data_IF_179383973014
#
_entry.id   IF_179383973014
#
_cell.length_a   1.000
_cell.length_b   1.000
_cell.length_c   1.000
_cell.angle_alpha   90.00
_cell.angle_beta   90.00
_cell.angle_gamma   90.00
#
_symmetry.space_group_name_H-M   'P 1'
#
loop_
_entity.id
_entity.type
_entity.pdbx_description
1 polymer ?
#
# COMPACT_ATOMS: atom_id res chain seq x y z
N UNK A 1 3.08 -2.61 -37.28
CA UNK A 1 2.35 -1.55 -36.46
C UNK A 1 1.18 -1.84 -36.37
N UNK A 2 0.78 -2.55 -35.31
CA UNK A 2 -0.59 -2.63 -34.96
C UNK A 2 -1.00 -3.09 -33.41
N UNK A 3 -1.34 -2.17 -32.82
CA UNK A 3 -2.02 -1.95 -31.14
C UNK A 3 -3.55 -2.88 -31.14
N UNK A 4 -3.40 -3.94 -30.15
CA UNK A 4 -5.25 -4.42 -29.73
C UNK A 4 -5.34 -3.30 -28.90
N UNK A 5 -6.39 -2.77 -28.91
CA UNK A 5 -7.07 -2.16 -27.88
C UNK A 5 -7.60 -3.05 -26.87
N UNK A 6 -8.13 -3.23 -26.24
CA UNK A 6 -8.51 -4.41 -25.05
C UNK A 6 -9.58 -3.32 -24.13
N UNK A 7 -10.83 -3.55 -24.01
CA UNK A 7 -11.91 -3.31 -23.21
C UNK A 7 -11.73 -3.65 -22.20
N UNK A 8 -11.59 -2.78 -20.95
CA UNK A 8 -11.97 -3.51 -19.50
C UNK A 8 -13.25 -3.18 -19.16
N UNK A 9 -13.97 -4.27 -18.81
CA UNK A 9 -15.50 -4.63 -18.69
C UNK A 9 -15.11 -4.73 -16.93
N UNK A 10 -15.92 -3.69 -16.46
CA UNK A 10 -15.71 -3.42 -14.76
C UNK A 10 -17.30 -4.27 -14.25
N UNK A 11 -17.21 -5.28 -13.98
CA UNK A 11 -18.18 -5.38 -12.63
C UNK A 11 -18.18 -5.01 -11.41
N UNK A 12 -18.94 -4.05 -11.32
CA UNK A 12 -18.83 -3.61 -9.58
C UNK A 12 -19.81 -4.80 -9.00
N UNK A 13 -19.04 -5.46 -8.20
CA UNK A 13 -19.87 -6.52 -6.87
C UNK A 13 -19.62 -5.79 -5.91
N UNK A 14 -21.05 -5.36 -5.81
CA UNK A 14 -21.08 -4.43 -4.40
C UNK A 14 -21.46 -5.33 -3.53
N UNK A 15 -20.46 -5.93 -2.38
CA UNK A 15 -20.23 -6.39 -0.73
C UNK A 15 -20.34 -5.31 0.17
N UNK A 16 -21.46 -5.84 0.84
CA UNK A 16 -21.87 -4.84 2.13
C UNK A 16 -20.84 -5.31 3.29
N UNK A 17 -19.95 -4.14 3.86
CA UNK A 17 -19.39 -4.48 4.99
C UNK A 17 -19.77 -4.11 6.23
N UNK A 18 -19.97 -5.85 6.52
CA UNK A 18 -20.34 -5.39 7.88
C UNK A 18 -19.14 -5.12 9.09
N UNK A 19 -18.89 -4.59 9.38
CA UNK A 19 -18.03 -4.20 10.79
C UNK A 19 -18.42 -3.83 11.73
N UNK A 20 -18.43 -4.27 12.96
CA UNK A 20 -18.67 -4.26 14.72
C UNK A 20 -19.89 -3.95 14.55
N UNK A 21 -20.92 -5.06 15.05
CA UNK A 21 -21.35 -5.39 16.60
C UNK A 21 -22.14 -4.14 17.11
N UNK A 22 -22.49 -2.75 16.40
CA UNK A 22 -22.99 -2.31 16.91
C UNK A 22 -24.85 -1.88 16.36
N UNK A 23 -25.94 -2.18 16.47
CA UNK A 23 -27.24 -2.49 15.71
C UNK A 23 -27.25 -0.80 15.56
N UNK A 24 -26.95 0.25 14.64
CA UNK A 24 -27.69 1.39 14.02
C UNK A 24 -29.24 1.44 14.43
N UNK A 25 -29.57 2.11 15.43
CA UNK A 25 -30.77 2.06 15.76
C UNK A 25 -31.46 3.20 14.52
N UNK A 26 -32.29 2.84 13.92
CA UNK A 26 -32.79 3.65 13.16
C UNK A 26 -33.52 4.66 14.24
N UNK A 27 -33.06 6.27 14.11
CA UNK A 27 -32.98 7.21 14.47
C UNK A 27 -34.25 7.92 13.27
N UNK A 28 -35.21 7.36 13.11
CA UNK A 28 -36.55 7.84 12.11
C UNK A 28 -37.27 8.85 13.39
N UNK A 29 -36.42 10.09 12.84
CA UNK A 29 -37.00 11.08 13.29
C UNK A 29 -38.15 11.52 12.74
N UNK A 30 -39.29 11.53 13.61
CA UNK A 30 -40.70 11.33 13.98
C UNK A 30 -40.98 13.10 13.14
N UNK A 31 -41.36 12.76 11.52
CA UNK A 31 -42.16 14.24 11.45
C UNK A 31 -43.78 14.52 12.16
N UNK A 32 -44.12 14.85 13.01
CA UNK A 32 -45.00 15.21 13.61
C UNK A 32 -45.64 16.01 12.80
N UNK A 33 -46.24 15.60 11.93
CA UNK A 33 -47.46 16.47 11.12
C UNK A 33 -48.47 17.19 12.07
N UNK A 34 -48.36 18.07 12.78
CA UNK A 34 -48.96 18.51 13.43
C UNK A 34 -50.44 19.16 12.85
N UNK A 35 -51.57 18.94 13.16
CA UNK A 35 -52.58 19.58 12.59
C UNK A 35 -52.28 20.91 12.38
N UNK A 36 -53.24 21.62 11.28
CA UNK A 36 -53.40 22.78 11.06
C UNK A 36 -54.87 23.03 11.36
N UNK A 37 -55.43 23.71 12.50
CA UNK A 37 -56.43 23.84 13.13
C UNK A 37 -56.67 25.45 12.00
N UNK A 38 -58.45 25.13 11.58
CA UNK A 38 -58.70 26.66 10.94
C UNK A 38 -59.52 27.58 11.95
N UNK A 39 -58.35 28.23 12.25
CA UNK A 39 -58.72 29.13 12.85
C UNK A 39 -59.93 30.44 12.39
N UNK A 40 -61.33 30.04 12.74
CA UNK A 40 -62.70 30.80 12.56
C UNK A 40 -62.31 31.86 13.40
N UNK A 41 -62.02 33.14 12.70
CA UNK A 41 -62.13 34.76 12.95
C UNK A 41 -63.15 35.04 13.19
N UNK A 42 -64.12 35.19 14.29
CA UNK A 42 -65.20 35.82 14.12
C UNK A 42 -65.10 37.20 13.48
N UNK A 43 -66.28 37.84 12.42
CA UNK A 43 -65.78 39.28 12.13
C UNK A 43 -66.94 39.94 12.86
N UNK A 44 -65.99 40.81 14.00
CA UNK A 44 -66.80 41.85 15.20
C UNK A 44 -67.07 43.08 14.36
N UNK A 45 -67.99 43.04 13.84
CA UNK A 45 -68.22 44.80 12.74
C UNK A 45 -67.51 45.45 14.18
N UNK A 46 -65.99 46.17 14.14
CA UNK A 46 -65.81 47.66 14.91
C UNK A 46 -66.18 48.89 14.07
N UNK A 47 -67.36 49.35 14.14
CA UNK A 47 -68.07 50.93 13.58
C UNK A 47 -66.66 51.55 14.00
N UNK A 48 -65.88 51.79 13.49
CA UNK A 48 -64.65 52.93 13.98
C UNK A 48 -65.42 54.28 13.15
N UNK A 49 -65.68 55.19 14.14
CA UNK A 49 -65.64 56.63 13.93
C UNK A 49 -64.63 57.13 13.20
N UNK A 50 -65.19 58.31 12.00
CA UNK A 50 -64.34 58.63 10.89
C UNK A 50 -64.15 59.71 11.73
N UNK A 51 -63.00 60.19 12.45
CA UNK A 51 -62.46 61.38 12.64
C UNK A 51 -61.89 61.96 11.38
N UNK A 52 -61.72 63.32 10.91
CA UNK A 52 -61.37 63.88 10.16
C UNK A 52 -59.69 64.24 9.98
N UNK A 53 -58.83 63.18 9.67
CA UNK A 53 -57.64 63.27 9.23
C UNK A 53 -56.60 64.48 8.97
N UNK A 54 -56.74 65.55 9.13
CA UNK A 54 -56.29 66.94 8.51
C UNK A 54 -54.95 66.33 8.06
N UNK A 55 -54.72 67.24 6.89
CA UNK A 55 -53.89 66.64 5.72
C UNK A 55 -52.61 66.58 5.91
N UNK A 56 -51.95 67.55 6.78
CA UNK A 56 -50.43 67.45 7.50
C UNK A 56 -50.27 65.89 8.38
N UNK A 57 -50.89 65.27 9.03
CA UNK A 57 -50.92 64.02 9.23
C UNK A 57 -50.80 63.12 8.59
N UNK A 58 -51.34 62.80 7.73
CA UNK A 58 -51.48 61.80 6.64
C UNK A 58 -49.83 62.07 5.66
N UNK A 59 -49.21 63.05 5.52
CA UNK A 59 -48.09 63.40 4.82
C UNK A 59 -46.93 62.74 5.91
N UNK A 60 -47.25 63.28 6.85
CA UNK A 60 -46.23 62.61 8.09
C UNK A 60 -46.08 61.24 8.48
N UNK A 61 -46.94 60.54 8.68
CA UNK A 61 -47.40 58.84 8.11
C UNK A 61 -46.80 58.62 6.71
N UNK A 62 -46.84 58.74 5.65
CA UNK A 62 -46.55 58.27 4.27
C UNK A 62 -45.52 58.40 4.40
N UNK A 63 -44.46 59.54 4.90
CA UNK A 63 -43.18 60.08 5.32
C UNK A 63 -42.48 58.70 6.07
N UNK A 64 -42.90 58.72 7.22
CA UNK A 64 -42.53 57.56 8.35
C UNK A 64 -42.66 55.64 7.47
N UNK A 65 -43.46 55.78 6.82
CA UNK A 65 -43.48 54.66 6.18
C UNK A 65 -42.84 54.30 4.94
N UNK A 66 -42.29 55.27 4.45
CA UNK A 66 -41.28 55.46 3.20
C UNK A 66 -39.73 55.30 4.11
N UNK A 67 -39.79 55.68 5.03
CA UNK A 67 -38.26 55.28 5.88
C UNK A 67 -38.40 54.02 6.49
N UNK A 68 -39.40 53.71 7.30
CA UNK A 68 -39.86 52.10 7.48
C UNK A 68 -39.23 50.75 6.06
N UNK A 69 -40.17 51.40 5.11
CA UNK A 69 -39.76 50.52 3.55
C UNK A 69 -38.13 50.75 3.19
N UNK A 70 -37.69 51.71 3.32
CA UNK A 70 -36.42 52.00 3.10
C UNK A 70 -35.52 50.75 4.09
N UNK A 71 -35.82 50.78 5.66
CA UNK A 71 -34.94 50.14 6.09
C UNK A 71 -34.60 49.01 6.36
N UNK A 72 -36.53 48.26 6.12
CA UNK A 72 -36.37 46.73 5.92
C UNK A 72 -35.88 46.58 4.62
N UNK A 73 -35.88 46.95 3.31
CA UNK A 73 -34.71 46.76 1.85
C UNK A 73 -33.53 46.59 2.41
N UNK A 74 -33.04 47.57 3.27
CA UNK A 74 -31.45 47.74 3.74
C UNK A 74 -31.38 46.45 4.55
N UNK A 75 -32.33 46.17 5.41
CA UNK A 75 -32.49 44.83 6.64
C UNK A 75 -32.19 43.51 5.54
N UNK A 76 -33.13 43.45 4.68
CA UNK A 76 -33.17 42.35 3.45
C UNK A 76 -31.49 42.38 3.08
N UNK A 77 -31.56 43.46 2.38
CA UNK A 77 -30.26 43.33 1.36
C UNK A 77 -28.93 43.08 2.23
N UNK A 78 -29.12 43.03 3.72
CA UNK A 78 -28.05 42.47 4.43
C UNK A 78 -28.09 41.52 5.09
N UNK A 79 -29.39 40.71 4.93
CA UNK A 79 -29.53 39.39 4.84
C UNK A 79 -29.22 38.79 3.71
N UNK A 80 -29.75 39.48 2.50
CA UNK A 80 -28.68 37.77 1.82
C UNK A 80 -27.35 38.55 1.36
N UNK A 81 -26.91 39.14 1.66
CA UNK A 81 -25.37 39.31 1.44
C UNK A 81 -24.44 38.14 2.72
N UNK A 82 -24.99 38.13 4.09
CA UNK A 82 -24.58 37.54 4.61
C UNK A 82 -24.89 35.59 4.39
N UNK A 83 -26.30 35.93 3.88
CA UNK A 83 -26.51 34.31 2.93
C UNK A 83 -25.46 33.56 2.02
N UNK A 84 -24.84 34.67 1.14
CA UNK A 84 -24.33 34.76 0.45
C UNK A 84 -23.03 34.27 0.92
N UNK A 85 -22.26 35.40 1.29
CA UNK A 85 -21.04 34.83 2.58
C UNK A 85 -21.49 33.58 2.74
N UNK A 86 -22.18 33.06 4.15
CA UNK A 86 -22.27 31.54 4.38
C UNK A 86 -22.35 30.75 3.05
N UNK A 87 -22.68 30.52 2.11
CA UNK A 87 -23.03 29.46 1.42
C UNK A 87 -21.47 29.73 0.42
N UNK A 88 -20.93 30.63 0.52
CA UNK A 88 -19.43 30.66 -0.50
C UNK A 88 -18.86 29.77 0.59
N UNK A 89 -18.63 30.34 2.26
CA UNK A 89 -17.95 29.60 2.85
C UNK A 89 -17.99 28.54 3.09
N UNK A 90 -19.64 27.64 2.99
CA UNK A 90 -19.98 26.21 2.85
C UNK A 90 -19.47 25.51 2.16
N UNK A 91 -19.30 25.86 0.35
CA UNK A 91 -18.97 25.70 -0.55
C UNK A 91 -17.49 25.48 -0.53
N UNK A 92 -16.71 26.71 -0.32
CA UNK A 92 -15.20 26.42 0.16
C UNK A 92 -14.70 24.95 1.00
N UNK A 93 -15.19 24.97 2.56
CA UNK A 93 -15.41 24.24 3.09
C UNK A 93 -15.60 22.69 2.51
N UNK A 94 -16.73 22.74 1.92
CA UNK A 94 -17.09 21.21 1.07
C UNK A 94 -15.70 21.16 0.46
N UNK A 95 -14.96 21.99 -0.79
CA UNK A 95 -14.15 21.92 -1.39
C UNK A 95 -12.95 21.70 -0.64
N UNK A 96 -12.31 22.06 0.16
CA UNK A 96 -11.30 21.91 1.01
C UNK A 96 -11.58 20.03 1.55
N UNK A 97 -12.44 19.80 1.97
CA UNK A 97 -12.80 18.55 2.81
C UNK A 97 -12.89 17.81 1.67
N UNK A 98 -13.26 17.62 0.34
CA UNK A 98 -13.15 16.90 -0.91
C UNK A 98 -11.54 16.33 -1.31
N UNK A 99 -11.05 17.51 -1.32
CA UNK A 99 -9.37 18.09 -1.44
C UNK A 99 -8.47 17.21 -0.42
N UNK A 100 -8.97 17.15 0.47
CA UNK A 100 -8.23 16.39 1.74
C UNK A 100 -8.48 14.80 2.00
N UNK A 101 -9.96 14.86 1.50
CA UNK A 101 -10.36 13.02 1.14
C UNK A 101 -9.28 12.44 -0.55
N UNK A 102 -9.37 13.19 -1.13
CA UNK A 102 -8.47 12.99 -2.56
C UNK A 102 -7.45 12.32 -2.04
N UNK A 103 -6.96 13.33 -0.95
CA UNK A 103 -5.13 13.28 -0.76
C UNK A 103 -4.80 11.99 -0.02
N UNK A 104 -5.66 11.82 1.23
CA UNK A 104 -6.02 10.84 2.09
C UNK A 104 -5.95 9.29 1.24
N UNK A 105 -6.98 9.48 0.21
CA UNK A 105 -6.91 8.05 -0.87
C UNK A 105 -5.88 7.72 -1.35
N UNK A 106 -5.05 9.20 -2.18
CA UNK A 106 -4.09 8.66 -2.68
C UNK A 106 -2.81 8.44 -1.83
N UNK A 107 -2.59 8.86 -0.73
CA UNK A 107 -1.48 8.26 0.63
C UNK A 107 -1.98 6.82 0.56
N UNK A 108 -3.40 6.40 1.42
CA UNK A 108 -3.35 4.83 1.22
C UNK A 108 -3.12 4.14 0.10
N UNK A 109 -3.26 4.24 -0.92
CA UNK A 109 -2.63 3.83 -2.50
C UNK A 109 -1.66 3.51 -2.49
N UNK A 110 -0.66 4.83 -2.58
CA UNK A 110 0.85 4.45 -1.99
C UNK A 110 1.11 3.79 -1.29
N UNK A 111 0.91 3.99 0.28
CA UNK A 111 1.31 3.06 1.09
C UNK A 111 0.59 1.51 0.85
N UNK A 112 -0.72 1.33 0.24
CA UNK A 112 -0.48 -0.13 0.03
C UNK A 112 0.14 -0.49 -1.50
N UNK A 113 0.54 0.12 -2.39
CA UNK A 113 1.54 -0.36 -3.00
C UNK A 113 2.73 -0.44 -2.45
N UNK A 114 3.41 0.41 -1.66
CA UNK A 114 4.61 0.24 -1.15
C UNK A 114 4.66 -1.14 -0.55
N UNK A 115 3.58 -1.11 -0.07
CA UNK A 115 3.39 -2.33 1.06
C UNK A 115 3.31 -3.85 0.62
N UNK A 116 2.99 -3.71 -0.67
CA UNK A 116 2.93 -4.88 -1.79
C UNK A 116 4.62 -4.91 -2.16
N UNK A 117 5.14 -3.94 -2.71
CA UNK A 117 6.15 -3.99 -3.10
C UNK A 117 7.73 -4.34 -2.18
N UNK A 118 7.18 -4.15 -0.62
CA UNK A 118 8.18 -4.44 0.28
C UNK A 118 7.76 -5.67 0.51
N UNK A 119 6.66 -6.64 0.50
CA UNK A 119 6.27 -7.99 0.50
C UNK A 119 6.97 -8.39 -0.53
N UNK A 120 7.09 -8.12 -1.93
CA UNK A 120 7.57 -8.68 -2.23
C UNK A 120 9.47 -9.02 -2.90
N UNK A 121 10.13 -7.80 -2.57
CA UNK A 121 11.34 -7.78 -1.73
C UNK A 121 11.30 -8.26 -1.34
N UNK A 122 10.95 -8.87 -0.14
CA UNK A 122 11.57 -9.57 1.18
C UNK A 122 11.46 -11.18 0.48
N UNK A 123 10.45 -11.25 -0.47
CA UNK A 123 9.98 -12.91 -1.11
C UNK A 123 11.29 -12.80 -1.82
N UNK A 124 12.02 -11.78 -2.92
CA UNK A 124 12.73 -12.24 -4.09
C UNK A 124 14.25 -11.83 -3.28
N UNK A 125 14.48 -11.40 -2.54
CA UNK A 125 15.73 -11.67 -1.23
C UNK A 125 15.87 -12.56 -0.40
N UNK A 126 14.77 -13.53 -0.56
CA UNK A 126 14.53 -14.62 0.76
C UNK A 126 16.08 -15.57 0.20
N UNK A 127 16.63 -16.32 1.28
CA UNK A 127 17.63 -17.60 0.52
C UNK A 127 16.68 -18.49 0.27
N UNK A 128 15.37 -18.72 -0.12
CA UNK A 128 15.04 -20.17 -0.43
C UNK A 128 14.26 -19.12 -1.64
N UNK A 129 14.66 -18.16 -2.76
CA UNK A 129 13.97 -17.61 -3.86
C UNK A 129 14.49 -18.26 -5.29
N UNK A 130 15.65 -18.53 -4.86
CA UNK A 130 16.66 -19.45 -5.53
C UNK A 130 16.61 -20.99 -6.02
N UNK A 131 15.64 -21.57 -4.92
CA UNK A 131 16.00 -22.60 -5.25
C UNK A 131 14.53 -23.66 -5.07
N UNK A 132 14.41 -24.52 -6.26
CA UNK A 132 13.48 -24.97 -6.85
C UNK A 132 14.08 -26.88 -6.21
N UNK A 133 13.20 -27.29 -5.60
CA UNK A 133 13.21 -28.16 -5.22
C UNK A 133 12.65 -29.58 -6.30
N UNK A 134 13.69 -30.93 -6.16
CA UNK A 134 13.09 -32.01 -7.07
C UNK A 134 11.34 -32.03 -6.49
N UNK A 135 11.23 -32.52 -5.40
CA UNK A 135 9.60 -32.63 -4.23
C UNK A 135 8.85 -32.35 -5.43
N UNK A 136 9.23 -30.88 -5.10
CA UNK A 136 8.03 -29.76 -6.09
C UNK A 136 8.04 -29.57 -7.18
N UNK A 137 9.15 -30.28 -7.65
CA UNK A 137 8.95 -30.40 -9.34
C UNK A 137 8.22 -31.79 -9.29
N UNK A 138 8.68 -32.13 -8.47
CA UNK A 138 7.79 -33.80 -8.70
C UNK A 138 5.99 -33.61 -8.53
N UNK A 139 5.80 -32.92 -7.44
CA UNK A 139 4.62 -32.59 -7.11
C UNK A 139 3.59 -31.45 -7.83
N UNK A 140 4.58 -31.08 -8.96
CA UNK A 140 3.78 -29.74 -10.12
C UNK A 140 3.71 -31.15 -11.20
N UNK A 141 4.26 -31.96 -11.69
CA UNK A 141 4.30 -32.88 -12.85
C UNK A 141 3.92 -34.07 -12.98
N UNK A 142 3.57 -34.93 -11.51
CA UNK A 142 3.33 -35.90 -11.22
C UNK A 142 1.20 -35.68 -11.33
N UNK A 143 0.80 -36.58 -11.69
CA UNK A 143 -0.41 -36.84 -12.01
C UNK A 143 -0.88 -37.22 -10.81
N UNK A 144 -2.42 -36.27 -10.14
CA UNK A 144 -2.50 -36.62 -8.60
C UNK A 144 -3.71 -35.62 -8.48
N UNK A 145 -4.87 -35.84 -7.56
CA UNK A 145 -6.01 -34.51 -7.14
C UNK A 145 -5.94 -34.21 -6.15
N UNK A 146 -5.23 -35.18 -5.28
CA UNK A 146 -4.69 -35.03 -3.96
C UNK A 146 -2.90 -35.06 -3.60
N UNK A 147 -2.59 -33.93 -2.52
CA UNK A 147 -0.79 -33.69 -2.02
C UNK A 147 -1.01 -35.62 -1.75
N UNK A 148 -1.77 -36.13 -1.20
CA UNK A 148 -1.00 -37.37 -0.48
C UNK A 148 -0.86 -38.55 -1.60
N UNK A 149 -2.03 -38.46 -2.48
CA UNK A 149 -1.70 -39.06 -3.77
C UNK A 149 -0.67 -38.97 -4.84
N UNK A 150 -0.14 -37.98 -4.69
CA UNK A 150 1.05 -37.34 -5.76
C UNK A 150 2.32 -38.03 -4.98
N UNK A 151 2.64 -37.72 -3.19
CA UNK A 151 3.47 -38.37 -2.86
C UNK A 151 3.39 -40.15 -2.33
N UNK A 152 2.58 -40.38 -2.32
CA UNK A 152 2.62 -42.55 -2.60
C UNK A 152 2.73 -42.62 -4.10
N UNK A 153 2.40 -42.06 -4.97
CA UNK A 153 3.25 -42.30 -6.51
C UNK A 153 4.59 -42.02 -6.28
N UNK A 154 4.81 -40.75 -5.84
CA UNK A 154 6.58 -40.25 -5.68
C UNK A 154 7.01 -41.59 -5.12
N UNK A 155 6.72 -42.19 -3.94
CA UNK A 155 7.62 -43.56 -3.75
C UNK A 155 7.83 -44.34 -4.38
N UNK A 156 6.84 -44.94 -5.37
CA UNK A 156 6.44 -45.88 -6.39
C UNK A 156 7.34 -45.58 -7.64
N UNK A 157 7.74 -44.28 -8.00
CA UNK A 157 8.74 -44.02 -8.84
C UNK A 157 10.36 -45.25 -8.76
N UNK A 158 10.73 -45.68 -10.13
CA UNK A 158 11.82 -46.06 -10.07
C UNK A 158 13.26 -45.34 -9.94
N UNK A 159 14.20 -45.30 -9.95
CA UNK A 159 15.42 -44.46 -9.63
C UNK A 159 15.36 -43.72 -11.29
N UNK A 160 15.15 -44.68 -11.85
CA UNK A 160 15.58 -44.25 -13.51
C UNK A 160 14.26 -43.06 -14.24
N UNK A 161 13.89 -43.18 -13.76
CA UNK A 161 12.29 -41.88 -13.44
C UNK A 161 12.90 -41.14 -12.93
N UNK A 162 13.26 -41.13 -11.68
CA UNK A 162 13.62 -40.25 -10.83
C UNK A 162 14.57 -39.03 -11.59
N UNK A 163 15.89 -39.94 -12.57
CA UNK A 163 16.58 -39.23 -12.63
C UNK A 163 16.06 -38.01 -14.08
N UNK A 164 15.38 -38.70 -14.60
CA UNK A 164 14.36 -37.65 -15.50
C UNK A 164 13.64 -36.53 -15.31
N UNK A 165 13.09 -36.51 -14.19
CA UNK A 165 12.55 -35.57 -13.19
C UNK A 165 13.68 -34.79 -12.69
N UNK A 166 14.97 -35.52 -12.17
CA UNK A 166 15.86 -35.17 -11.90
C UNK A 166 16.63 -33.62 -13.18
N UNK A 167 16.70 -34.43 -14.12
CA UNK A 167 16.80 -33.71 -15.63
C UNK A 167 16.50 -32.63 -15.39
N UNK A 168 15.27 -32.89 -15.69
CA UNK A 168 13.98 -31.93 -15.84
C UNK A 168 13.84 -30.63 -14.85
N UNK A 169 14.26 -31.05 -13.70
CA UNK A 169 14.28 -30.14 -12.47
C UNK A 169 15.57 -29.10 -12.40
N UNK A 170 16.88 -29.84 -12.83
CA UNK A 170 17.77 -29.18 -13.27
C UNK A 170 17.59 -28.14 -14.49
N UNK A 171 17.15 -28.38 -15.26
CA UNK A 171 16.96 -27.34 -16.56
C UNK A 171 15.98 -26.46 -16.21
N UNK A 172 15.42 -26.50 -15.43
CA UNK A 172 14.08 -25.64 -14.91
C UNK A 172 14.66 -24.24 -14.16
N UNK A 173 15.71 -25.44 -13.17
CA UNK A 173 16.75 -24.57 -12.11
C UNK A 173 17.42 -23.52 -13.29
N UNK A 174 18.33 -24.15 -14.41
CA UNK A 174 18.98 -23.41 -14.95
C UNK A 174 18.72 -22.02 -15.58
N UNK A 175 17.36 -22.48 -16.07
CA UNK A 175 16.86 -21.70 -16.88
C UNK A 175 16.21 -20.70 -16.24
N UNK A 176 15.21 -20.62 -15.08
CA UNK A 176 14.80 -19.72 -14.03
C UNK A 176 15.72 -19.00 -13.26
N UNK A 177 16.59 -19.65 -13.07
CA UNK A 177 17.51 -18.55 -12.20
C UNK A 177 18.76 -18.06 -12.58
N UNK A 178 19.36 -19.01 -13.77
CA UNK A 178 20.64 -18.35 -14.70
C UNK A 178 21.04 -17.27 -14.46
N UNK A 179 19.83 -16.21 -15.14
CA UNK A 179 20.23 -14.56 -14.54
C UNK A 179 19.89 -14.22 -13.41
N UNK A 180 20.55 -14.61 -12.15
CA UNK A 180 20.36 -14.39 -11.01
C UNK A 180 21.37 -13.97 -10.42
N UNK A 181 22.16 -12.46 -10.30
CA UNK A 181 23.07 -11.79 -9.64
C UNK A 181 23.55 -12.48 -8.17
N UNK A 182 24.90 -12.96 -7.71
CA UNK A 182 24.72 -12.77 -6.58
C UNK A 182 24.85 -12.26 -5.79
N UNK A 183 24.85 -11.68 -4.47
CA UNK A 183 24.84 -11.14 -3.62
C UNK A 183 25.99 -10.31 -3.63
N UNK A 184 26.19 -9.00 -3.07
CA UNK A 184 27.31 -7.99 -3.25
C UNK A 184 28.38 -8.95 -1.75
N UNK A 185 29.21 -9.00 -1.38
CA UNK A 185 29.63 -9.31 -0.06
C UNK A 185 29.84 -8.25 0.87
N UNK A 186 29.73 -8.61 1.89
CA UNK A 186 29.87 -7.41 3.00
C UNK A 186 31.63 -6.93 2.86
N UNK A 187 31.62 -5.70 2.85
CA UNK A 187 33.15 -5.03 2.98
C UNK A 187 34.13 -5.77 4.18
N UNK A 188 34.86 -5.40 4.38
CA UNK A 188 35.82 -6.16 5.38
C UNK A 188 35.97 -5.13 6.67
N UNK A 189 35.08 -5.45 7.77
CA UNK A 189 35.64 -4.06 8.84
C UNK A 189 36.55 -4.49 9.62
N UNK A 190 36.88 -3.76 10.59
CA UNK A 190 37.53 -3.38 11.24
C UNK A 190 38.74 -4.77 12.10
N UNK A 191 37.88 -5.34 13.00
CA UNK A 191 37.99 -6.75 13.20
C UNK A 191 38.29 -7.69 12.16
N UNK A 192 37.83 -8.23 11.51
CA UNK A 192 37.83 -8.31 9.93
C UNK A 192 38.94 -8.39 9.51
N UNK A 193 39.11 -7.35 9.35
CA UNK A 193 40.56 -6.80 8.53
C UNK A 193 41.55 -6.93 9.69
N UNK A 194 41.67 -6.94 11.00
CA UNK A 194 42.58 -7.17 12.10
C UNK A 194 42.91 -8.47 11.83
N UNK A 195 42.07 -9.23 11.98
CA UNK A 195 42.44 -10.69 12.21
C UNK A 195 43.09 -11.39 10.82
N UNK A 196 42.16 -10.97 9.58
CA UNK A 196 42.79 -11.59 8.31
C UNK A 196 44.01 -11.41 8.40
N UNK A 197 44.94 -9.76 8.76
CA UNK A 197 45.94 -9.51 8.93
C UNK A 197 46.91 -10.45 10.24
N UNK A 198 46.41 -10.75 10.94
CA UNK A 198 47.49 -11.34 12.43
C UNK A 198 46.84 -12.85 12.73
N UNK A 199 46.38 -13.27 11.66
CA UNK A 199 45.75 -14.91 11.87
C UNK A 199 46.53 -16.34 11.88
N UNK A 200 47.45 -15.68 10.40
CA UNK A 200 48.45 -16.44 9.93
C UNK A 200 50.08 -16.55 11.01
N UNK A 201 49.83 -15.57 11.77
CA UNK A 201 51.04 -15.20 12.59
C UNK A 201 50.77 -16.14 13.83
N UNK A 202 50.01 -16.58 14.14
CA UNK A 202 49.82 -17.31 15.64
C UNK A 202 49.76 -19.34 15.58
N UNK A 203 50.48 -19.42 16.00
CA UNK A 203 50.46 -20.74 15.98
C UNK A 203 49.11 -21.27 17.10
N UNK A 204 48.73 -23.10 16.46
CA UNK A 204 48.13 -23.46 17.43
C UNK A 204 46.36 -23.63 16.82
N UNK A 205 45.60 -24.35 17.42
CA UNK A 205 44.52 -24.72 16.59
C UNK A 205 43.06 -23.11 16.29
N UNK A 206 42.68 -23.42 15.48
CA UNK A 206 42.16 -22.22 14.86
C UNK A 206 41.13 -21.30 15.94
N UNK A 207 40.41 -22.46 17.12
CA UNK A 207 39.66 -21.85 17.92
C UNK A 207 40.58 -21.03 18.98
N UNK A 208 41.62 -21.43 19.45
CA UNK A 208 42.83 -20.92 19.79
C UNK A 208 43.28 -19.76 19.86
N UNK A 209 43.57 -19.70 18.50
CA UNK A 209 44.50 -18.43 17.58
C UNK A 209 43.17 -17.20 17.48
N UNK A 210 41.86 -17.57 17.32
CA UNK A 210 41.14 -16.98 17.54
C UNK A 210 40.68 -15.72 19.05
N UNK A 211 40.61 -16.91 19.94
CA UNK A 211 40.40 -16.14 21.14
C UNK A 211 41.62 -14.91 21.91
N UNK A 212 43.21 -15.88 20.94
CA UNK A 212 43.98 -14.99 21.29
C UNK A 212 43.56 -13.47 20.24
N UNK A 213 43.21 -13.40 19.19
CA UNK A 213 42.86 -12.16 18.32
C UNK A 213 41.77 -11.33 19.03
N UNK A 214 40.80 -12.18 19.31
CA UNK A 214 39.73 -11.35 20.06
C UNK A 214 40.32 -10.48 21.55
N UNK A 215 41.23 -11.27 22.00
CA UNK A 215 41.74 -10.73 23.22
C UNK A 215 42.64 -9.40 22.63
N UNK A 216 43.56 -9.69 22.00
CA UNK A 216 44.59 -8.53 21.54
C UNK A 216 43.64 -7.65 20.95
N UNK A 217 42.33 -7.53 19.83
CA UNK A 217 41.77 -6.50 19.58
C UNK A 217 41.58 -5.67 20.42
N UNK A 218 40.71 -5.91 21.23
CA UNK A 218 39.98 -5.75 22.64
C UNK A 218 41.10 -5.03 23.63
N UNK A 219 42.39 -5.14 23.56
CA UNK A 219 43.16 -4.40 24.38
C UNK A 219 43.96 -3.25 23.02
N UNK A 220 43.98 -3.39 21.96
CA UNK A 220 44.48 -2.33 21.16
C UNK A 220 43.64 -1.50 21.23
N UNK A 221 44.47 -0.01 21.30
CA UNK A 221 43.82 1.60 21.52
C UNK A 221 42.97 2.45 20.69
N UNK A 222 42.47 3.27 20.44
CA UNK A 222 41.82 3.57 19.28
C UNK A 222 42.36 4.28 18.23
N UNK A 223 43.70 4.89 18.60
CA UNK A 223 44.43 4.94 17.36
C UNK A 223 44.82 4.13 16.87
N UNK A 224 45.47 2.31 17.19
CA UNK A 224 45.90 1.20 16.39
C UNK A 224 44.28 0.74 15.64
N UNK A 225 43.29 0.65 16.40
CA UNK A 225 42.29 0.49 15.70
C UNK A 225 41.64 1.32 14.29
N UNK A 226 41.95 2.57 14.28
CA UNK A 226 41.72 3.33 13.31
C UNK A 226 42.14 2.58 11.60
N UNK A 227 43.69 2.08 11.91
CA UNK A 227 44.44 1.60 11.03
C UNK A 227 43.82 -0.13 10.38
N UNK A 228 42.43 0.05 11.17
CA UNK A 228 42.32 -1.07 10.76
C UNK A 228 40.68 -0.90 10.19
N UNK A 229 39.90 0.46 10.29
CA UNK A 229 39.04 0.85 10.09
C UNK A 229 38.89 0.47 8.22
N UNK A 230 36.87 0.66 8.13
CA UNK A 230 36.92 0.24 6.64
C UNK A 230 36.47 1.62 5.97
N UNK A 231 37.36 1.42 5.03
CA UNK A 231 37.28 3.27 3.85
C UNK A 231 35.64 3.31 3.61
N UNK A 232 34.94 4.69 4.26
CA UNK A 232 33.80 5.10 4.66
C UNK A 232 33.44 5.20 3.10
N UNK A 233 34.26 5.38 1.37
CA UNK A 233 34.01 4.86 0.06
C UNK A 233 33.63 3.43 -0.34
N UNK A 234 34.20 2.77 0.69
CA UNK A 234 33.93 1.81 0.07
C UNK A 234 32.51 0.97 1.00
N UNK A 235 32.03 1.24 2.01
CA UNK A 235 31.20 1.29 2.74
C UNK A 235 30.04 1.77 2.00
N UNK A 236 29.82 3.29 1.47
CA UNK A 236 28.87 3.50 0.15
C UNK A 236 28.68 3.26 -0.81
N UNK A 237 30.31 2.61 -1.16
CA UNK A 237 29.58 1.73 -2.94
C UNK A 237 29.21 0.17 -2.71
N UNK A 238 29.56 -0.08 -1.45
CA UNK A 238 28.64 -1.23 -0.71
C UNK A 238 27.28 -1.36 -0.90
N UNK A 239 26.86 -0.28 -0.45
CA UNK A 239 25.41 0.17 0.01
C UNK A 239 24.48 0.69 -1.08
N UNK A 240 25.46 1.62 -2.15
CA UNK A 240 24.72 1.27 -3.59
C UNK A 240 24.34 0.21 -4.35
N UNK A 241 25.39 -1.02 -4.48
CA UNK A 241 25.87 -2.20 -5.01
C UNK A 241 24.37 -3.09 -4.61
N UNK A 242 24.35 -3.07 -2.97
CA UNK A 242 23.64 -3.88 -2.27
C UNK A 242 21.99 -3.37 -2.92
N UNK A 243 21.89 -1.84 -2.92
CA UNK A 243 20.30 -1.79 -3.36
C UNK A 243 19.86 -1.58 -4.68
N UNK A 244 21.14 -1.66 -5.66
CA UNK A 244 20.80 -2.11 -7.11
C UNK A 244 20.23 -3.51 -6.99
N UNK A 245 21.38 -4.40 -6.59
CA UNK A 245 21.34 -5.85 -6.63
C UNK A 245 19.90 -6.32 -6.06
N UNK A 246 19.22 -5.54 -5.01
CA UNK A 246 17.84 -5.80 -4.39
C UNK A 246 16.54 -5.23 -5.18
N UNK A 247 17.19 -4.20 -6.65
CA UNK A 247 16.45 -4.10 -7.12
C UNK A 247 16.16 -4.85 -8.65
N UNK A 248 17.42 -4.81 -8.94
CA UNK A 248 17.13 -5.90 -10.11
C UNK A 248 17.04 -7.47 -9.36
N UNK A 249 16.95 -8.34 -8.38
CA UNK A 249 16.86 -9.34 -8.02
C UNK A 249 15.18 -9.15 -7.99
N UNK A 250 14.54 -8.23 -7.46
CA UNK A 250 13.00 -8.20 -7.59
C UNK A 250 12.78 -8.69 -9.16
N UNK A 251 13.53 -7.63 -10.13
CA UNK A 251 12.89 -8.24 -11.23
C UNK A 251 13.32 -9.33 -12.26
N UNK A 252 14.57 -10.03 -11.71
CA UNK A 252 14.79 -11.70 -11.99
C UNK A 252 13.68 -12.38 -11.40
N UNK A 253 13.37 -11.95 -9.93
CA UNK A 253 12.29 -13.48 -9.36
C UNK A 253 10.99 -13.32 -9.82
N UNK A 254 10.78 -12.08 -10.31
CA UNK A 254 9.10 -11.91 -11.50
C UNK A 254 9.57 -13.02 -13.06
N UNK A 255 10.28 -12.94 -13.30
CA UNK A 255 11.30 -13.52 -14.60
C UNK A 255 11.02 -15.06 -14.30
N UNK A 256 11.39 -15.36 -13.31
CA UNK A 256 12.15 -16.69 -13.06
C UNK A 256 10.46 -17.26 -12.68
N UNK A 257 9.24 -16.45 -12.01
CA UNK A 257 8.33 -16.87 -11.80
C UNK A 257 7.79 -17.49 -12.90
N UNK A 258 7.68 -16.49 -14.01
CA UNK A 258 7.23 -16.53 -15.32
C UNK A 258 7.73 -17.98 -16.10
N UNK A 259 9.17 -18.02 -16.49
CA UNK A 259 9.65 -19.46 -16.61
C UNK A 259 9.17 -20.45 -15.80
N UNK A 260 9.13 -20.55 -14.55
CA UNK A 260 8.78 -21.44 -13.98
C UNK A 260 6.65 -21.73 -14.23
N UNK A 261 6.45 -20.79 -14.45
CA UNK A 261 4.86 -21.00 -14.83
C UNK A 261 4.89 -21.85 -16.59
N UNK A 262 5.89 -20.98 -16.82
CA UNK A 262 5.42 -21.58 -18.98
C UNK A 262 6.42 -22.67 -18.90
N UNK A 263 7.31 -23.29 -18.35
CA UNK A 263 7.99 -24.31 -18.48
C UNK A 263 6.79 -25.69 -18.59
N UNK A 264 7.10 -26.61 -19.86
CA UNK A 264 6.67 -27.42 -19.73
C UNK A 264 7.42 -28.64 -19.65
N UNK A 265 7.42 -29.95 -19.45
CA UNK A 265 8.14 -31.22 -18.91
C UNK A 265 7.22 -32.14 -19.31
N UNK A 266 7.44 -32.95 -19.79
CA UNK A 266 6.85 -34.38 -20.48
C UNK A 266 7.98 -36.01 -20.14
N UNK A 267 7.98 -36.26 -18.99
CA UNK A 267 8.97 -37.37 -18.92
C UNK A 267 9.41 -38.10 -20.38
N UNK A 268 8.23 -38.19 -20.88
CA UNK A 268 8.22 -39.20 -22.15
C UNK A 268 9.19 -38.35 -23.75
N UNK A 269 9.13 -37.30 -23.34
CA UNK A 269 9.98 -36.51 -24.56
C UNK A 269 11.24 -35.98 -23.92
N UNK A 270 12.59 -36.66 -24.12
CA UNK A 270 13.49 -36.32 -24.25
C UNK A 270 14.24 -34.86 -24.38
N UNK A 271 13.54 -33.83 -24.92
CA UNK A 271 13.48 -32.84 -25.60
C UNK A 271 13.29 -31.59 -24.53
N UNK A 272 12.33 -32.03 -23.75
CA UNK A 272 12.09 -31.24 -22.12
C UNK A 272 13.10 -31.36 -21.56
N UNK A 273 13.71 -32.40 -21.12
CA UNK A 273 14.97 -32.05 -20.28
C UNK A 273 16.03 -32.89 -20.47
N UNK A 274 16.63 -32.88 -21.71
CA UNK A 274 17.83 -32.48 -22.42
C UNK A 274 18.15 -31.04 -22.67
#
# INVERSE_FOLDING_TARGET
>A
MVTPTLLARSSAIIAPIVRNGIPLAYFARSTSLLPRQPLTRSFASTTVSFQPVTAPKLRAEIKAEKVLKKKLREKEAKKKQKEKELKAKELEKQKKQRELVKKKKEQEKEKKELAKYKKLEKKACSGNSSRFSLINFLLKYIPGSTLKDKHDAIKQLSEAEIEVYQKGCDKLVKEAFSHFKPKPDYPIIGYTKYVKKNYGTLPGPAHERMKHLAYSWRNLTKEEKSLYEADPEILKKHREDLKQWKTQRVSDYLVAKQIIKDFKFDPKDPSTYE
#
